data_IF_403928388671
#
_entry.id   IF_403928388671
#
_cell.length_a   1.000
_cell.length_b   1.000
_cell.length_c   1.000
_cell.angle_alpha   90.00
_cell.angle_beta   90.00
_cell.angle_gamma   90.00
#
_symmetry.space_group_name_H-M   'P 1'
#
loop_
_entity.id
_entity.type
_entity.pdbx_description
1 polymer ?
#
# COMPACT_ATOMS: atom_id res chain seq x y z
N UNK A 1 -30.48 8.80 -48.53
CA UNK A 1 -31.62 9.53 -48.35
C UNK A 1 -31.90 9.97 -47.15
N UNK A 2 -32.16 10.93 -46.75
CA UNK A 2 -32.18 12.26 -46.89
C UNK A 2 -31.97 12.98 -46.03
N UNK A 3 -31.30 14.08 -45.79
CA UNK A 3 -31.14 15.04 -44.81
C UNK A 3 -32.62 16.22 -44.79
N UNK A 4 -32.44 16.86 -43.86
CA UNK A 4 -33.23 18.33 -43.75
C UNK A 4 -33.13 18.04 -42.05
N UNK A 5 -32.46 19.57 -41.94
CA UNK A 5 -32.74 20.90 -41.29
C UNK A 5 -33.27 21.02 -40.50
N UNK A 6 -33.17 22.04 -39.15
CA UNK A 6 -33.08 23.01 -38.91
C UNK A 6 -34.05 24.41 -38.77
N UNK A 7 -33.94 25.26 -37.74
CA UNK A 7 -34.40 26.42 -37.42
C UNK A 7 -35.99 26.30 -35.69
N UNK A 8 -35.62 26.50 -34.47
CA UNK A 8 -35.55 27.47 -34.34
C UNK A 8 -37.12 28.54 -34.37
N UNK A 9 -37.01 29.42 -33.10
CA UNK A 9 -37.84 30.52 -33.06
C UNK A 9 -38.95 30.00 -31.82
N UNK A 10 -39.02 30.23 -30.37
CA UNK A 10 -39.08 31.95 -30.01
C UNK A 10 -40.18 31.61 -28.51
N UNK A 11 -40.08 32.90 -27.87
CA UNK A 11 -40.07 32.82 -26.59
C UNK A 11 -41.77 33.18 -26.43
N UNK A 12 -42.19 32.63 -24.62
CA UNK A 12 -43.35 33.47 -24.35
C UNK A 12 -43.55 33.00 -22.38
N UNK A 13 -43.04 34.32 -22.02
CA UNK A 13 -43.00 34.87 -20.69
C UNK A 13 -44.14 33.88 -19.96
N UNK A 14 -43.29 34.46 -18.36
CA UNK A 14 -43.85 34.66 -16.89
C UNK A 14 -44.71 33.28 -16.46
N UNK A 15 -43.95 32.90 -15.14
CA UNK A 15 -44.09 32.44 -14.00
C UNK A 15 -43.68 31.93 -13.12
N UNK A 16 -43.88 32.62 -12.12
CA UNK A 16 -43.42 32.72 -10.53
C UNK A 16 -43.18 31.65 -10.00
N UNK A 17 -42.94 30.43 -9.81
CA UNK A 17 -42.95 29.45 -8.94
C UNK A 17 -41.72 29.30 -8.08
N UNK A 18 -42.36 29.77 -6.91
CA UNK A 18 -41.07 29.33 -5.55
C UNK A 18 -41.01 27.76 -5.36
N UNK A 19 -40.22 27.31 -6.05
CA UNK A 19 -39.99 25.88 -5.57
C UNK A 19 -38.82 26.00 -4.55
N UNK A 20 -38.73 26.20 -3.41
CA UNK A 20 -37.71 26.21 -2.45
C UNK A 20 -36.84 24.18 -2.62
N UNK A 21 -36.08 24.59 -3.66
CA UNK A 21 -35.54 23.09 -4.34
C UNK A 21 -33.97 23.45 -3.50
N UNK A 22 -34.41 22.64 -2.33
CA UNK A 22 -32.98 22.14 -1.86
C UNK A 22 -31.43 22.43 -2.59
N UNK A 23 -30.82 23.34 -1.95
CA UNK A 23 -29.47 23.09 -2.86
C UNK A 23 -28.64 22.04 -1.90
N UNK A 24 -29.16 21.46 -2.80
CA UNK A 24 -28.22 20.01 -2.15
C UNK A 24 -26.67 20.24 -2.62
N UNK A 25 -26.32 20.53 -1.60
CA UNK A 25 -24.66 20.93 -1.31
C UNK A 25 -24.66 19.09 -1.46
N UNK A 26 -23.98 18.79 -2.19
CA UNK A 26 -23.22 17.70 -2.00
C UNK A 26 -22.25 17.59 -0.94
N UNK A 27 -22.74 17.13 0.21
CA UNK A 27 -21.57 17.16 1.13
C UNK A 27 -20.20 15.96 0.34
N UNK A 28 -19.42 16.97 0.10
CA UNK A 28 -18.42 15.86 0.13
C UNK A 28 -18.03 15.61 1.33
N UNK A 29 -18.13 14.45 1.99
CA UNK A 29 -17.19 14.03 2.93
C UNK A 29 -16.06 14.03 3.45
N UNK A 30 -15.83 15.08 4.30
CA UNK A 30 -14.63 15.67 4.62
C UNK A 30 -13.85 14.65 4.70
N UNK A 31 -12.62 14.10 4.38
CA UNK A 31 -12.09 13.35 4.62
C UNK A 31 -11.68 13.54 5.75
N UNK A 32 -11.16 12.68 7.22
CA UNK A 32 -10.14 12.93 8.07
C UNK A 32 -8.89 14.04 7.44
N UNK A 33 -8.35 14.89 8.13
CA UNK A 33 -7.19 15.23 8.13
C UNK A 33 -6.06 14.71 8.39
N UNK A 34 -5.66 13.51 9.04
CA UNK A 34 -5.15 12.87 9.33
C UNK A 34 -5.01 11.71 7.99
N UNK A 35 -5.80 11.30 7.74
CA UNK A 35 -6.37 10.31 6.51
C UNK A 35 -5.79 11.36 5.38
N UNK A 36 -6.08 12.25 5.07
CA UNK A 36 -6.05 13.17 3.76
C UNK A 36 -4.32 13.73 3.74
N UNK A 37 -3.97 13.85 4.93
CA UNK A 37 -2.17 13.82 4.99
C UNK A 37 -1.56 12.62 4.41
N UNK A 38 -1.74 11.23 4.95
CA UNK A 38 -1.58 10.11 4.39
C UNK A 38 -1.28 9.99 3.33
N UNK A 39 -2.74 10.28 2.40
CA UNK A 39 -2.66 10.43 1.03
C UNK A 39 -1.87 11.23 0.18
N UNK A 40 -1.87 12.36 1.12
CA UNK A 40 -0.72 13.35 0.20
C UNK A 40 0.53 13.19 0.41
N UNK A 41 1.11 12.50 1.35
CA UNK A 41 2.36 11.89 1.66
C UNK A 41 2.86 10.86 0.44
N UNK A 42 2.09 10.28 -0.33
CA UNK A 42 2.53 9.42 -0.96
C UNK A 42 3.23 10.15 -2.28
N UNK A 43 3.88 8.86 -2.58
CA UNK A 43 5.61 9.38 -3.92
C UNK A 43 4.38 9.42 -5.31
N UNK A 44 4.62 10.64 -6.00
CA UNK A 44 3.81 10.97 -7.06
C UNK A 44 4.83 10.15 -8.18
N UNK A 45 4.40 11.21 -9.36
CA UNK A 45 4.92 10.60 -10.77
C UNK A 45 6.33 11.96 -10.79
N UNK A 46 7.89 10.88 -11.33
CA UNK A 46 9.15 11.79 -10.96
C UNK A 46 9.58 11.67 -9.98
N UNK A 47 8.93 10.60 -8.51
CA UNK A 47 9.59 10.99 -7.51
C UNK A 47 10.34 9.59 -7.20
N UNK A 48 9.76 8.66 -8.00
CA UNK A 48 10.33 7.36 -8.02
C UNK A 48 11.74 7.08 -8.74
N UNK A 49 12.60 6.20 -8.49
CA UNK A 49 13.48 6.12 -8.85
C UNK A 49 14.34 6.73 -10.47
N UNK A 50 14.53 6.91 -11.30
CA UNK A 50 14.77 7.02 -12.83
C UNK A 50 14.42 5.85 -13.58
N UNK A 51 13.73 5.76 -14.29
CA UNK A 51 13.10 4.42 -15.15
C UNK A 51 12.20 4.10 -14.36
N UNK A 52 11.59 4.12 -13.71
CA UNK A 52 10.14 3.57 -12.79
C UNK A 52 9.36 4.56 -13.03
N UNK A 53 7.89 3.84 -13.43
CA UNK A 53 6.73 4.76 -13.88
C UNK A 53 5.86 3.97 -13.00
N UNK A 54 4.79 5.39 -12.26
CA UNK A 54 3.67 5.46 -11.34
C UNK A 54 2.51 4.41 -12.19
N UNK A 55 1.85 3.43 -11.40
CA UNK A 55 0.88 2.80 -11.99
C UNK A 55 -0.50 2.93 -11.18
N UNK A 56 -1.56 3.97 -11.83
CA UNK A 56 -2.87 4.07 -11.00
C UNK A 56 -3.52 3.03 -11.42
N UNK A 57 -3.31 2.12 -9.99
CA UNK A 57 -4.39 1.09 -9.91
C UNK A 57 -6.15 1.72 -9.75
N UNK A 58 -6.68 0.83 -10.36
CA UNK A 58 -8.24 1.43 -10.74
C UNK A 58 -8.67 1.14 -9.07
N UNK A 59 -10.13 1.84 -8.64
CA UNK A 59 -11.17 1.29 -7.41
C UNK A 59 -11.07 -0.15 -7.51
N UNK A 60 -11.33 -0.56 -8.54
CA UNK A 60 -11.59 -2.46 -8.29
C UNK A 60 -10.72 -2.95 -8.32
N UNK A 61 -9.10 -2.67 -8.74
CA UNK A 61 -8.20 -3.33 -8.62
C UNK A 61 -7.68 -3.52 -7.39
N UNK A 62 -7.80 -2.17 -6.66
CA UNK A 62 -7.33 -2.30 -5.10
C UNK A 62 -8.80 -3.02 -4.21
N UNK A 63 -9.72 -2.61 -4.71
CA UNK A 63 -10.43 -3.64 -3.28
C UNK A 63 -10.19 -4.74 -3.91
N UNK A 64 -9.87 -5.42 -5.17
CA UNK A 64 -9.63 -6.64 -5.14
C UNK A 64 -8.54 -7.22 -4.52
N UNK A 65 -7.58 -6.23 -4.77
CA UNK A 65 -6.19 -6.55 -4.11
C UNK A 65 -6.49 -6.82 -2.35
N UNK A 66 -7.07 -5.57 -1.94
CA UNK A 66 -7.43 -5.56 -0.47
C UNK A 66 -8.07 -6.73 0.15
N UNK A 67 -8.87 -7.01 -0.80
CA UNK A 67 -9.85 -7.91 -0.34
C UNK A 67 -8.99 -9.13 -0.40
N UNK A 68 -8.45 -9.85 -1.14
CA UNK A 68 -7.41 -11.20 -1.30
C UNK A 68 -6.29 -11.25 -0.17
N UNK A 69 -5.74 -9.59 0.18
CA UNK A 69 -4.56 -9.98 1.25
C UNK A 69 -5.22 -10.39 2.55
N UNK A 70 -6.72 -9.38 2.77
CA UNK A 70 -7.49 -9.64 4.23
C UNK A 70 -7.97 -10.95 4.35
N UNK A 71 -8.25 -11.79 3.23
CA UNK A 71 -9.01 -12.96 3.23
C UNK A 71 -7.50 -13.99 3.53
N UNK A 72 -6.21 -14.24 2.67
CA UNK A 72 -5.44 -14.68 3.12
C UNK A 72 -5.24 -14.50 4.83
N UNK A 73 -5.06 -13.01 5.42
CA UNK A 73 -4.70 -12.34 6.44
C UNK A 73 -5.24 -13.31 7.69
N UNK A 74 -6.69 -13.61 7.60
CA UNK A 74 -7.90 -13.76 8.43
C UNK A 74 -7.89 -15.54 8.25
N UNK A 75 -7.77 -16.05 6.72
CA UNK A 75 -7.84 -17.40 6.81
C UNK A 75 -6.30 -17.96 6.95
N UNK A 76 -5.48 -17.27 7.61
CA UNK A 76 -3.92 -17.76 7.96
C UNK A 76 -3.41 -18.70 9.20
N UNK A 77 -3.26 -19.53 9.34
CA UNK A 77 -2.45 -20.11 10.35
C UNK A 77 -0.82 -19.93 10.70
N UNK A 78 -0.15 -19.01 11.66
CA UNK A 78 1.16 -18.37 11.69
C UNK A 78 1.77 -19.34 12.65
N UNK A 79 3.17 -19.63 12.11
CA UNK A 79 3.76 -20.69 13.33
C UNK A 79 5.08 -20.19 13.02
N UNK A 80 5.61 -19.83 14.24
CA UNK A 80 4.77 -19.50 15.99
C UNK A 80 3.49 -18.24 16.01
N UNK A 81 2.69 -19.27 16.46
CA UNK A 81 1.59 -18.49 16.81
C UNK A 81 1.65 -17.16 17.57
N UNK A 82 2.68 -16.78 18.16
CA UNK A 82 3.11 -15.15 19.00
C UNK A 82 3.57 -14.42 18.09
N UNK A 83 3.85 -15.12 16.74
CA UNK A 83 4.58 -14.38 15.25
C UNK A 83 3.10 -13.43 14.47
N UNK A 84 1.97 -14.17 14.87
CA UNK A 84 0.70 -14.06 14.22
C UNK A 84 0.20 -12.27 14.74
N UNK A 85 0.33 -11.57 13.62
CA UNK A 85 0.21 -9.71 14.04
C UNK A 85 -1.78 -10.15 13.92
N UNK A 86 -2.23 -9.38 15.47
CA UNK A 86 -3.48 -9.36 15.52
C UNK A 86 -4.32 -7.75 15.46
N UNK A 87 -3.30 -6.99 14.35
CA UNK A 87 -3.20 -5.83 14.68
C UNK A 87 -3.94 -5.78 13.20
N UNK A 88 -5.07 -5.21 13.33
CA UNK A 88 -6.15 -4.98 11.49
C UNK A 88 -5.05 -4.26 10.77
N UNK A 89 -5.42 -4.91 9.63
CA UNK A 89 -4.90 -4.32 8.52
C UNK A 89 -5.12 -2.57 8.48
N UNK A 90 -4.96 -1.38 8.17
CA UNK A 90 -5.56 -0.39 7.99
C UNK A 90 -6.56 -0.36 6.77
N UNK A 91 -7.69 0.51 6.75
CA UNK A 91 -8.12 0.34 5.55
C UNK A 91 -7.51 1.27 4.63
N UNK A 92 -7.86 0.57 3.53
CA UNK A 92 -7.58 1.44 2.04
C UNK A 92 -8.00 2.84 2.25
N UNK A 93 -9.01 3.05 2.69
CA UNK A 93 -9.77 4.49 2.63
C UNK A 93 -8.94 5.26 3.62
N UNK A 94 -8.19 5.00 4.55
CA UNK A 94 -6.91 5.35 5.72
C UNK A 94 -5.37 5.18 5.45
N UNK A 95 -4.82 5.02 3.85
CA UNK A 95 -3.92 5.05 3.61
C UNK A 95 -3.58 5.08 2.41
N UNK A 96 -2.58 5.85 2.28
CA UNK A 96 -1.78 6.58 1.21
C UNK A 96 -1.06 5.19 0.70
N UNK A 97 -1.21 4.95 -0.57
CA UNK A 97 -0.29 4.03 -1.29
C UNK A 97 -0.20 4.38 -2.67
N UNK A 98 1.66 3.69 -3.07
CA UNK A 98 1.86 4.28 -4.33
C UNK A 98 2.41 2.80 -5.27
N UNK A 99 2.35 2.50 -7.00
CA UNK A 99 3.34 1.31 -6.52
C UNK A 99 3.96 2.07 -8.35
N UNK A 100 5.10 1.43 -8.23
CA UNK A 100 6.24 1.72 -9.18
C UNK A 100 6.85 0.87 -9.93
N UNK A 101 6.59 0.73 -11.29
CA UNK A 101 7.37 -0.50 -11.92
C UNK A 101 7.80 -0.04 -13.04
N UNK A 102 9.18 -0.97 -13.09
CA UNK A 102 10.60 -1.00 -14.40
C UNK A 102 10.74 -2.16 -14.65
N UNK A 103 10.36 -2.74 -15.85
CA UNK A 103 10.63 -4.09 -16.01
C UNK A 103 10.35 -4.96 -15.21
N UNK A 104 10.93 -5.89 -14.55
CA UNK A 104 10.40 -6.99 -13.72
C UNK A 104 10.28 -6.47 -12.08
N UNK A 105 11.02 -5.31 -12.11
CA UNK A 105 10.84 -4.78 -10.63
C UNK A 105 9.89 -3.64 -10.11
N UNK A 106 9.14 -3.63 -8.95
CA UNK A 106 8.31 -3.08 -8.40
C UNK A 106 8.63 -2.57 -7.02
N UNK A 107 8.48 -1.42 -6.89
CA UNK A 107 8.16 -0.73 -5.69
C UNK A 107 6.98 -0.60 -5.22
N UNK A 108 6.93 -0.47 -4.01
CA UNK A 108 5.74 -0.04 -3.65
C UNK A 108 5.57 1.00 -2.46
N UNK A 109 5.31 1.84 -2.12
CA UNK A 109 5.05 2.93 -0.88
C UNK A 109 3.85 2.59 0.36
N UNK A 110 3.15 2.66 1.30
CA UNK A 110 2.20 2.80 1.79
C UNK A 110 2.75 3.56 3.10
N UNK A 111 1.64 4.49 3.73
CA UNK A 111 1.47 5.40 4.34
C UNK A 111 0.40 5.66 5.16
N UNK A 112 0.29 5.37 6.33
CA UNK A 112 -1.04 4.88 7.41
C UNK A 112 -0.67 5.24 8.71
N UNK A 113 -1.28 5.88 9.53
CA UNK A 113 -1.37 6.34 10.55
C UNK A 113 -0.93 5.37 11.67
N UNK A 114 0.18 5.48 12.65
CA UNK A 114 0.69 4.24 13.32
C UNK A 114 1.21 5.11 14.85
N UNK A 115 0.96 3.97 15.48
CA UNK A 115 1.71 4.57 16.87
C UNK A 115 2.61 3.27 17.22
N UNK A 116 3.02 2.54 16.54
CA UNK A 116 3.79 1.41 16.39
C UNK A 116 5.41 2.20 16.32
N UNK A 117 6.63 2.16 17.10
CA UNK A 117 7.87 2.04 17.56
C UNK A 117 8.19 1.16 17.08
N UNK A 118 10.07 1.68 16.30
CA UNK A 118 11.33 0.88 16.21
C UNK A 118 11.30 -0.49 16.71
N UNK A 119 11.12 -0.82 18.46
CA UNK A 119 11.51 -1.71 19.12
C UNK A 119 10.58 -2.95 18.63
N UNK A 120 8.88 -2.69 18.42
CA UNK A 120 7.63 -3.60 18.09
C UNK A 120 8.05 -3.94 17.09
N UNK A 121 8.56 -3.22 16.00
CA UNK A 121 8.70 -3.66 14.66
C UNK A 121 9.91 -4.24 14.57
N UNK A 122 11.06 -4.10 15.16
CA UNK A 122 12.36 -5.50 15.01
C UNK A 122 11.45 -6.46 15.72
N UNK A 123 10.97 -6.73 17.03
CA UNK A 123 10.43 -7.49 17.59
C UNK A 123 9.42 -8.63 16.90
N UNK A 124 8.77 -7.98 15.78
CA UNK A 124 8.25 -8.47 15.06
C UNK A 124 8.91 -9.09 14.13
N UNK A 125 10.22 -9.29 13.74
CA UNK A 125 10.66 -9.55 12.66
C UNK A 125 12.48 -10.48 13.12
N UNK A 126 12.21 -10.32 14.34
CA UNK A 126 13.65 -11.44 14.99
C UNK A 126 13.08 -11.96 15.76
N UNK A 127 14.40 -12.89 16.77
CA UNK A 127 13.94 -13.78 17.10
C UNK A 127 13.34 -15.41 16.48
N UNK A 128 12.12 -15.67 17.47
CA UNK A 128 11.50 -16.78 17.22
C UNK A 128 10.29 -16.00 15.83
N UNK A 129 10.41 -14.66 15.15
CA UNK A 129 9.57 -14.40 14.48
C UNK A 129 10.15 -13.92 13.36
N UNK A 130 12.32 -14.98 13.44
CA UNK A 130 12.70 -14.39 12.11
C UNK A 130 12.52 -15.83 11.30
N UNK A 131 11.73 -16.65 11.67
CA UNK A 131 11.09 -17.49 10.61
C UNK A 131 9.85 -17.96 11.06
N UNK A 132 8.71 -18.20 10.35
CA UNK A 132 7.31 -17.99 10.09
C UNK A 132 6.84 -18.82 9.40
N UNK A 133 5.94 -20.09 9.29
CA UNK A 133 5.13 -20.67 8.32
C UNK A 133 3.99 -20.62 8.64
N UNK A 134 3.09 -19.75 7.38
CA UNK A 134 1.54 -19.48 7.13
C UNK A 134 1.47 -20.20 6.28
N UNK A 135 0.40 -21.16 7.19
CA UNK A 135 -0.44 -21.92 6.23
C UNK A 135 -1.82 -20.81 6.26
N UNK A 136 -1.95 -21.13 4.49
CA UNK A 136 -3.30 -20.47 4.50
C UNK A 136 -4.88 -21.43 4.06
N UNK A 137 -5.44 -21.43 5.16
CA UNK A 137 -6.87 -22.32 5.60
C UNK A 137 -7.96 -22.16 4.62
N UNK A 138 -8.42 -21.23 3.86
CA UNK A 138 -9.35 -20.32 3.15
C UNK A 138 -9.21 -19.87 2.24
N UNK A 139 -10.04 -19.91 0.84
CA UNK A 139 -10.10 -18.58 -0.30
C UNK A 139 -9.35 -19.75 -1.63
N UNK A 140 -9.44 -19.55 -2.62
CA UNK A 140 -8.39 -19.68 -3.40
C UNK A 140 -7.04 -20.19 -3.39
N UNK A 141 -6.54 -20.10 -1.94
CA UNK A 141 -5.04 -20.13 -1.79
C UNK A 141 -5.45 -21.51 -0.57
N UNK A 142 -6.12 -21.68 -0.54
CA UNK A 142 -6.12 -22.71 0.64
C UNK A 142 -5.43 -24.39 0.23
N UNK A 143 -4.55 -24.67 1.18
CA UNK A 143 -3.79 -25.67 1.42
C UNK A 143 -2.65 -24.98 0.64
N UNK A 144 -1.89 -24.27 0.77
CA UNK A 144 -0.59 -23.69 0.45
C UNK A 144 0.04 -23.38 1.66
N UNK A 145 1.21 -23.92 1.57
CA UNK A 145 1.60 -22.98 3.05
C UNK A 145 3.13 -22.29 2.29
N UNK A 146 3.37 -21.39 3.33
CA UNK A 146 4.17 -20.25 2.78
C UNK A 146 5.67 -20.42 3.85
N UNK A 147 6.85 -20.78 3.68
CA UNK A 147 8.06 -20.82 4.85
C UNK A 147 8.41 -19.47 4.34
N UNK A 148 8.83 -18.43 5.53
CA UNK A 148 8.99 -16.79 5.52
C UNK A 148 9.84 -16.45 6.44
N UNK A 149 11.26 -16.58 6.03
CA UNK A 149 12.51 -16.09 6.34
C UNK A 149 12.68 -14.68 6.91
N UNK A 150 13.32 -13.67 7.82
CA UNK A 150 12.98 -12.42 7.70
C UNK A 150 14.93 -12.56 7.66
N UNK A 151 15.98 -11.72 7.04
CA UNK A 151 17.19 -11.78 7.10
C UNK A 151 17.86 -10.05 6.86
N UNK A 152 19.15 -9.76 7.05
CA UNK A 152 19.46 -8.63 7.22
C UNK A 152 18.56 -8.07 7.75
N UNK A 153 18.13 -7.95 9.31
CA UNK A 153 16.99 -7.15 9.98
C UNK A 153 18.50 -6.17 10.42
N UNK A 154 18.21 -5.04 9.98
CA UNK A 154 18.80 -3.64 10.91
C UNK A 154 17.88 -2.51 10.85
N UNK A 155 18.84 -1.49 11.82
CA UNK A 155 17.99 -0.32 12.38
C UNK A 155 19.00 0.84 12.09
N UNK A 156 18.57 1.41 10.67
CA UNK A 156 19.36 2.50 10.29
C UNK A 156 18.36 3.68 10.79
N UNK A 157 19.31 4.98 10.52
CA UNK A 157 18.88 6.01 10.85
C UNK A 157 18.26 6.44 9.47
N UNK A 158 17.13 6.85 8.68
CA UNK A 158 16.68 7.39 7.33
C UNK A 158 16.32 8.79 7.68
N UNK A 159 16.94 9.99 7.26
CA UNK A 159 16.03 11.13 7.09
C UNK A 159 15.80 11.52 8.68
N UNK A 160 16.95 11.34 9.89
CA UNK A 160 16.87 11.67 11.04
C UNK A 160 15.35 10.95 11.80
N UNK A 161 15.21 9.70 11.12
CA UNK A 161 14.06 8.89 11.85
C UNK A 161 14.72 7.31 12.09
N UNK A 162 14.39 6.98 12.79
CA UNK A 162 14.94 5.15 12.79
C UNK A 162 13.73 4.20 12.21
N UNK A 163 14.27 3.35 11.55
CA UNK A 163 13.35 2.40 11.23
C UNK A 163 13.82 1.22 11.40
N UNK A 164 13.23 0.10 10.67
CA UNK A 164 13.67 -1.51 10.06
C UNK A 164 13.62 -1.53 9.18
N UNK A 165 14.61 -2.00 8.76
CA UNK A 165 14.77 -2.69 6.82
C UNK A 165 15.52 -4.23 7.14
N UNK A 166 15.00 -5.03 6.06
CA UNK A 166 14.72 -6.21 6.59
C UNK A 166 14.99 -6.47 4.69
N UNK A 167 15.57 -8.02 4.83
CA UNK A 167 15.11 -8.78 3.39
C UNK A 167 14.48 -10.18 3.93
N UNK A 168 12.76 -9.86 3.12
CA UNK A 168 12.23 -11.74 3.63
C UNK A 168 12.30 -12.17 2.06
N UNK A 169 12.78 -13.29 2.58
CA UNK A 169 12.80 -14.82 1.54
C UNK A 169 10.93 -15.43 2.18
N UNK A 170 10.48 -15.37 1.21
CA UNK A 170 9.31 -16.48 1.17
C UNK A 170 9.45 -17.69 -0.06
N UNK A 171 8.67 -18.99 0.61
CA UNK A 171 9.16 -20.33 0.21
C UNK A 171 7.60 -20.77 0.02
N UNK A 172 7.02 -20.68 -1.22
CA UNK A 172 6.01 -21.64 -1.31
C UNK A 172 6.15 -22.93 -1.30
N UNK A 173 5.48 -23.73 -0.67
CA UNK A 173 5.57 -25.15 -0.66
C UNK A 173 4.17 -25.60 -1.68
N UNK A 174 4.77 -26.61 -2.65
CA UNK A 174 3.90 -27.13 -3.73
C UNK A 174 4.65 -27.41 -5.13
N UNK A 175 3.84 -28.00 -5.80
CA UNK A 175 4.32 -28.07 -7.25
C UNK A 175 5.79 -27.52 -8.03
N UNK A 176 5.48 -26.17 -7.88
CA UNK A 176 6.82 -25.65 -8.44
C UNK A 176 7.45 -24.98 -7.81
N UNK A 177 7.39 -25.17 -6.16
CA UNK A 177 8.50 -24.56 -4.97
C UNK A 177 9.33 -23.11 -5.87
N UNK A 178 8.19 -22.19 -5.34
CA UNK A 178 8.36 -20.60 -5.57
C UNK A 178 9.45 -20.03 -4.51
N UNK A 179 10.75 -19.65 -4.76
CA UNK A 179 11.26 -18.55 -3.82
C UNK A 179 11.11 -17.45 -4.54
N UNK A 180 10.74 -16.06 -3.15
CA UNK A 180 10.74 -15.09 -3.93
C UNK A 180 11.61 -14.10 -2.80
N UNK A 181 12.03 -13.43 -2.85
CA UNK A 181 12.61 -12.14 -2.45
C UNK A 181 11.55 -10.83 -2.55
N UNK A 182 12.13 -10.11 -1.31
CA UNK A 182 11.98 -8.62 -0.99
C UNK A 182 12.47 -8.09 0.03
N UNK A 183 12.79 -7.26 0.07
CA UNK A 183 12.92 -5.94 0.70
C UNK A 183 12.13 -5.18 1.17
N UNK A 184 11.80 -5.10 2.41
CA UNK A 184 11.08 -4.60 3.34
C UNK A 184 11.62 -3.33 4.17
N UNK A 185 11.50 -1.93 3.99
CA UNK A 185 11.79 -0.57 4.84
C UNK A 185 10.37 -0.73 5.88
N UNK A 186 10.96 -0.16 6.78
CA UNK A 186 9.50 0.54 7.66
C UNK A 186 9.82 1.45 8.81
N UNK A 187 9.42 2.52 8.99
CA UNK A 187 10.29 3.88 9.54
C UNK A 187 9.12 4.64 9.85
N UNK A 188 8.83 4.54 11.31
CA UNK A 188 7.95 5.69 12.33
C UNK A 188 8.33 7.04 11.82
N UNK A 189 7.45 8.01 11.44
CA UNK A 189 7.52 9.15 11.23
C UNK A 189 6.46 10.22 11.74
N UNK A 190 6.15 11.30 12.85
CA UNK A 190 5.32 11.69 13.14
C UNK A 190 4.17 11.18 13.42
N UNK A 191 4.01 10.12 13.83
CA UNK A 191 2.40 9.53 14.29
C UNK A 191 1.94 8.66 12.54
N UNK A 192 3.30 8.41 11.87
CA UNK A 192 2.97 7.94 10.95
C UNK A 192 3.95 6.81 10.66
N UNK A 193 3.24 5.13 9.82
CA UNK A 193 4.19 4.29 9.41
C UNK A 193 4.37 4.42 7.59
N UNK A 194 5.44 4.95 7.66
CA UNK A 194 6.01 4.70 6.60
C UNK A 194 6.74 2.83 5.93
N UNK A 195 5.81 2.36 5.06
CA UNK A 195 6.09 1.38 4.61
C UNK A 195 7.11 1.62 2.77
N UNK A 196 8.02 0.82 2.58
CA UNK A 196 8.45 0.56 1.62
C UNK A 196 8.50 -0.86 1.04
N UNK A 197 8.18 -1.47 -0.01
CA UNK A 197 8.65 -2.81 -0.36
C UNK A 197 9.38 -2.72 -1.70
N UNK A 198 10.05 -3.52 -1.88
CA UNK A 198 11.04 -3.70 -3.26
C UNK A 198 10.94 -5.32 -3.34
N UNK A 199 10.21 -5.53 -4.70
CA UNK A 199 9.97 -6.99 -5.43
C UNK A 199 10.74 -6.69 -6.72
N UNK A 200 11.18 -8.52 -7.38
CA UNK A 200 11.28 -8.42 -8.92
C UNK A 200 9.99 -10.08 -9.09
N UNK A 201 9.30 -9.77 -10.70
CA UNK A 201 8.32 -10.88 -10.56
C UNK A 201 9.27 -11.84 -11.39
N UNK A 202 10.45 -12.04 -11.43
CA UNK A 202 11.26 -13.30 -11.97
C UNK A 202 11.98 -13.56 -10.64
N UNK A 203 11.92 -13.33 -9.34
CA UNK A 203 12.30 -13.66 -8.45
C UNK A 203 13.72 -13.58 -8.09
N UNK A 204 14.54 -12.46 -9.14
CA UNK A 204 15.67 -12.21 -9.21
C UNK A 204 15.63 -10.95 -7.84
N UNK A 205 16.87 -10.94 -6.26
CA UNK A 205 17.27 -9.91 -5.30
C UNK A 205 16.60 -8.80 -5.98
N UNK A 206 15.91 -7.59 -5.26
CA UNK A 206 15.59 -6.68 -5.48
C UNK A 206 16.37 -5.42 -5.92
N UNK A 207 16.16 -4.27 -6.59
CA UNK A 207 17.68 -3.45 -6.28
C UNK A 207 17.49 -2.51 -5.18
N UNK A 208 18.66 -3.10 -4.32
CA UNK A 208 19.20 -2.17 -2.84
C UNK A 208 19.22 -0.58 -3.17
N UNK A 209 19.73 -0.02 -4.19
CA UNK A 209 19.81 1.22 -4.08
C UNK A 209 18.21 2.18 -4.77
N UNK A 210 17.32 1.12 -5.60
CA UNK A 210 16.33 1.42 -5.94
C UNK A 210 15.34 1.68 -4.48
N UNK A 211 15.54 1.08 -3.80
CA UNK A 211 14.74 0.58 -2.50
C UNK A 211 15.37 1.85 -1.46
N UNK A 212 16.65 1.97 -1.52
CA UNK A 212 16.58 2.76 -0.67
C UNK A 212 17.00 4.15 -0.87
N UNK A 213 16.66 4.72 -1.74
CA UNK A 213 16.31 5.92 -2.23
C UNK A 213 14.83 6.21 -2.53
N UNK A 214 14.09 5.07 -2.51
CA UNK A 214 12.18 5.18 -2.38
C UNK A 214 11.97 5.71 -0.98
N UNK A 215 13.09 4.45 -0.20
CA UNK A 215 12.51 4.61 1.04
C UNK A 215 13.04 6.03 1.72
N UNK A 216 14.14 6.65 1.34
CA UNK A 216 14.80 8.08 1.96
C UNK A 216 13.92 9.40 1.27
N UNK A 217 13.50 8.95 0.20
CA UNK A 217 12.26 9.86 -0.29
C UNK A 217 11.27 9.87 0.08
N UNK A 218 10.24 8.85 0.34
CA UNK A 218 9.24 8.41 1.41
C UNK A 218 9.22 8.91 2.68
N UNK A 219 10.28 8.83 3.46
CA UNK A 219 10.60 9.47 4.85
C UNK A 219 10.39 11.13 4.84
N UNK A 220 11.55 11.55 3.94
CA UNK A 220 11.54 12.74 3.86
C UNK A 220 10.04 13.34 3.33
N UNK A 221 9.32 12.78 2.32
CA UNK A 221 8.48 13.59 1.82
C UNK A 221 7.09 13.72 3.24
N UNK A 222 7.19 12.25 3.97
CA UNK A 222 5.86 12.54 5.34
C UNK A 222 6.37 13.25 6.38
N UNK A 223 7.81 13.35 6.40
CA UNK A 223 8.39 14.53 7.47
C UNK A 223 8.15 16.27 6.57
N UNK A 224 7.79 16.32 5.67
CA UNK A 224 7.82 17.52 5.07
C UNK A 224 6.01 18.19 5.00
N UNK A 225 5.11 16.80 5.27
CA UNK A 225 3.79 16.97 5.80
C UNK A 225 3.07 16.98 7.22
N UNK A 226 4.19 17.08 8.09
CA UNK A 226 4.11 17.25 9.62
C UNK A 226 3.56 18.59 9.89
#
# INVERSE_FOLDING_TARGET
MSQKTFRAVGPVLIGTAIIAGGLGCATSEAVDPGVQRALDAVLGDGEFPAGYSVVKLGKEDKSVITEQFDDSRKGARVTPASCKSDAKAPDDADTGSAVAVHGDSTLSQSVAESTVDVAALQAAVTGECAKVTVEITAGAADGTTVAIEQTDVTTPTIEGHRGVVLTQVSTTTGDRGERREMMIGRVPVDGYLVTVQAVNANGSAPDRGAFDATLARAVQKVAATS
#
